data_IF_059374150382
#
_entry.id   IF_059374150382
#
_cell.length_a   1.000
_cell.length_b   1.000
_cell.length_c   1.000
_cell.angle_alpha   90.00
_cell.angle_beta   90.00
_cell.angle_gamma   90.00
#
_symmetry.space_group_name_H-M   'P 1'
#
loop_
_entity.id
_entity.type
_entity.pdbx_description
1 polymer ?
#
# COMPACT_ATOMS: atom_id res chain seq x y z
N UNK A 1 8.98 4.64 -23.94
CA UNK A 1 8.57 4.26 -22.15
C UNK A 1 7.64 3.44 -22.66
N UNK A 2 7.03 2.17 -22.61
CA UNK A 2 6.29 0.98 -22.68
C UNK A 2 5.19 1.18 -21.29
N UNK A 3 4.54 1.87 -21.04
CA UNK A 3 3.77 1.96 -19.97
C UNK A 3 2.96 0.85 -19.86
N UNK A 4 3.22 -0.38 -19.35
CA UNK A 4 2.37 -1.74 -19.23
C UNK A 4 1.16 -1.42 -18.70
N UNK A 5 0.04 -1.39 -19.45
CA UNK A 5 -1.29 -1.25 -18.89
C UNK A 5 -1.87 -2.75 -18.54
N UNK A 6 -1.16 -2.95 -16.58
CA UNK A 6 -1.53 -4.02 -16.71
C UNK A 6 -2.97 -3.75 -15.94
N UNK A 7 -3.68 -4.89 -15.71
CA UNK A 7 -4.99 -5.60 -15.53
C UNK A 7 -5.45 -4.70 -14.25
N UNK A 8 -6.75 -3.89 -14.62
CA UNK A 8 -7.45 -3.35 -12.72
C UNK A 8 -7.65 -4.79 -12.20
N UNK A 9 -7.79 -4.90 -10.85
CA UNK A 9 -7.99 -5.87 -10.23
C UNK A 9 -8.78 -4.79 -8.89
N UNK A 10 -9.85 -4.85 -8.36
CA UNK A 10 -10.97 -4.12 -7.23
C UNK A 10 -11.64 -4.84 -6.61
N UNK A 11 -11.35 -4.64 -5.27
CA UNK A 11 -12.95 -4.96 -4.46
C UNK A 11 -14.18 -4.01 -4.15
N UNK A 12 -15.31 -3.99 -3.96
CA UNK A 12 -15.94 -3.43 -3.00
C UNK A 12 -15.60 -3.15 -1.61
N UNK A 13 -15.57 -1.81 -1.07
CA UNK A 13 -15.04 -1.63 -0.13
C UNK A 13 -16.64 -1.38 1.19
N UNK A 14 -16.31 -1.87 2.59
CA UNK A 14 -16.96 -1.63 3.23
C UNK A 14 -17.00 -0.50 3.54
N UNK A 15 -18.20 0.22 4.53
CA UNK A 15 -18.71 1.71 4.92
C UNK A 15 -16.99 2.28 5.56
N UNK A 16 -16.18 1.80 6.81
CA UNK A 16 -15.24 1.62 6.96
C UNK A 16 -13.77 1.73 6.09
N UNK A 17 -14.00 1.74 5.08
CA UNK A 17 -12.74 1.38 4.03
C UNK A 17 -11.60 0.37 4.26
N UNK A 18 -11.90 -0.73 5.11
CA UNK A 18 -11.20 -1.51 5.75
C UNK A 18 -11.28 -2.93 5.06
N UNK A 19 -10.08 -4.11 4.75
CA UNK A 19 -10.72 -5.24 5.08
C UNK A 19 -10.19 -6.06 5.90
N UNK A 20 -11.43 -6.91 6.49
CA UNK A 20 -10.75 -7.74 7.63
C UNK A 20 -10.26 -9.79 6.91
N UNK A 21 -9.13 -9.49 7.53
CA UNK A 21 -8.49 -10.84 7.05
C UNK A 21 -7.68 -11.45 8.63
N UNK A 22 -7.98 -12.74 8.89
CA UNK A 22 -7.92 -13.34 9.89
C UNK A 22 -8.43 -12.86 11.32
N UNK A 23 -9.58 -12.00 11.62
CA UNK A 23 -9.71 -11.08 12.53
C UNK A 23 -9.21 -10.12 12.30
N UNK A 24 -8.16 -9.63 11.54
CA UNK A 24 -7.58 -8.22 11.70
C UNK A 24 -8.03 -7.14 10.63
N UNK A 25 -8.36 -5.96 11.07
CA UNK A 25 -8.58 -4.77 9.57
C UNK A 25 -7.08 -4.16 9.31
N UNK A 26 -7.38 -4.46 7.71
CA UNK A 26 -6.25 -3.83 6.94
C UNK A 26 -6.81 -3.05 6.25
N UNK A 27 -5.77 -2.19 6.00
CA UNK A 27 -5.95 -1.12 4.59
C UNK A 27 -6.10 -1.79 3.25
N UNK A 28 -7.02 -2.06 2.64
CA UNK A 28 -6.86 -3.39 1.24
C UNK A 28 -5.65 -3.20 0.72
N UNK A 29 -5.02 -2.02 -0.12
CA UNK A 29 -3.94 -1.50 -1.14
C UNK A 29 -3.04 -1.78 -0.19
N UNK A 30 -2.58 -1.09 0.78
CA UNK A 30 -1.08 -1.28 1.88
C UNK A 30 -1.39 -2.86 2.00
N UNK A 31 -2.19 -3.86 2.31
CA UNK A 31 -1.83 -4.97 2.63
C UNK A 31 -1.73 -5.94 1.43
N UNK A 32 -1.78 -5.48 -0.06
CA UNK A 32 -1.16 -6.37 -0.98
C UNK A 32 -0.32 -5.88 -1.43
N UNK A 33 0.22 -4.45 -1.67
CA UNK A 33 1.53 -3.96 -1.43
C UNK A 33 2.51 -4.25 -1.19
N UNK A 34 2.13 -4.40 0.40
CA UNK A 34 3.35 -5.28 1.29
C UNK A 34 3.76 -6.68 0.89
N UNK A 35 2.62 -7.13 0.64
CA UNK A 35 2.88 -8.64 -0.52
C UNK A 35 3.61 -8.86 -1.24
N UNK A 36 3.18 -7.74 -2.40
CA UNK A 36 3.92 -8.13 -3.80
C UNK A 36 4.98 -6.69 -3.90
N UNK A 37 5.12 -6.21 -3.11
CA UNK A 37 6.46 -5.20 -3.55
C UNK A 37 7.38 -4.56 -2.55
N UNK A 38 6.51 -4.37 -1.60
CA UNK A 38 7.94 -3.86 -0.54
C UNK A 38 6.84 -3.54 0.76
N UNK A 39 7.55 -5.22 1.63
CA UNK A 39 6.88 -5.42 2.88
C UNK A 39 7.18 -4.61 3.65
N UNK A 40 8.13 -3.40 3.68
CA UNK A 40 8.68 -2.26 5.05
C UNK A 40 7.63 -1.49 4.84
N UNK A 41 6.54 -1.36 4.18
CA UNK A 41 5.86 0.27 3.85
C UNK A 41 4.76 0.29 5.01
N UNK A 42 4.95 1.25 5.80
CA UNK A 42 4.58 1.47 6.99
C UNK A 42 3.21 1.95 7.27
N UNK A 43 3.01 2.97 6.35
CA UNK A 43 1.96 3.92 5.92
C UNK A 43 1.48 3.86 5.15
N UNK A 44 -0.11 3.68 4.68
CA UNK A 44 -0.35 3.33 3.08
C UNK A 44 -0.93 5.01 2.75
N UNK A 45 -0.51 6.31 3.54
CA UNK A 45 -0.88 7.30 2.45
C UNK A 45 0.90 7.62 2.24
N UNK A 46 2.17 7.27 2.33
CA UNK A 46 3.12 6.72 1.59
C UNK A 46 2.70 6.16 -0.02
N UNK A 47 1.73 5.24 -0.21
CA UNK A 47 1.15 5.06 -1.81
C UNK A 47 0.84 6.32 -2.59
N UNK A 48 0.84 6.14 -3.90
CA UNK A 48 0.45 7.19 -4.68
C UNK A 48 0.23 6.13 -5.79
N UNK A 49 -0.72 6.18 -6.65
CA UNK A 49 -1.56 5.71 -7.18
C UNK A 49 -1.33 5.87 -8.44
N UNK A 50 -1.40 5.00 -9.47
CA UNK A 50 -0.62 5.62 -11.54
C UNK A 50 -1.82 6.06 -11.64
N UNK A 51 -1.53 7.50 -12.67
CA UNK A 51 -2.76 7.94 -13.31
C UNK A 51 -3.72 7.58 -13.70
N UNK A 52 -3.62 6.23 -14.50
CA UNK A 52 -4.06 5.06 -15.18
C UNK A 52 -4.82 4.20 -14.10
N UNK A 53 -4.78 4.33 -12.99
CA UNK A 53 -5.95 3.51 -12.15
C UNK A 53 -7.36 3.99 -11.97
N UNK A 54 -7.97 3.31 -12.24
CA UNK A 54 -9.43 3.24 -12.01
C UNK A 54 -10.18 3.89 -10.81
N UNK A 55 -9.84 3.26 -10.06
CA UNK A 55 -10.76 2.74 -8.52
C UNK A 55 -9.33 3.11 -7.41
N UNK A 56 -8.55 3.93 -7.52
CA UNK A 56 -7.60 4.52 -6.23
C UNK A 56 -8.02 4.26 -5.26
N UNK A 57 -7.65 4.37 -4.12
CA UNK A 57 -7.82 4.58 -3.03
C UNK A 57 -8.08 5.71 -2.54
N UNK A 58 -8.00 6.77 -3.30
CA UNK A 58 -8.00 8.43 -2.81
C UNK A 58 -9.72 8.73 -3.59
N UNK A 59 -10.18 8.06 -4.22
CA UNK A 59 -11.29 8.11 -5.15
C UNK A 59 -12.39 6.85 -4.43
N UNK A 60 -11.67 6.40 -3.75
CA UNK A 60 -12.35 4.80 -3.06
C UNK A 60 -13.70 5.17 -2.32
N UNK A 61 -13.67 6.43 -1.82
CA UNK A 61 -14.94 6.92 -0.90
C UNK A 61 -16.23 7.03 -2.06
N UNK A 62 -16.03 7.98 -3.08
CA UNK A 62 -16.84 8.44 -4.59
C UNK A 62 -17.14 6.61 -5.47
N UNK A 63 -16.46 6.26 -5.61
CA UNK A 63 -16.33 4.68 -6.46
C UNK A 63 -17.11 3.83 -5.49
N UNK A 64 -16.81 3.40 -3.90
CA UNK A 64 -16.85 2.39 -3.49
C UNK A 64 -15.95 1.06 -3.91
N UNK A 65 -15.23 0.83 -4.58
CA UNK A 65 -14.44 0.12 -5.13
C UNK A 65 -12.73 0.83 -4.22
N UNK A 66 -11.91 -0.11 -4.73
CA UNK A 66 -10.33 0.30 -4.56
C UNK A 66 -9.55 -1.05 -5.18
N UNK A 67 -8.87 -0.34 -5.98
CA UNK A 67 -7.71 -1.24 -6.53
C UNK A 67 -6.75 -1.84 -5.38
N UNK A 68 -6.76 -3.09 -5.88
CA UNK A 68 -5.66 -4.15 -4.69
C UNK A 68 -4.74 -4.42 -5.90
N UNK A 69 -4.48 -4.01 -7.35
CA UNK A 69 -3.21 -4.60 -7.96
C UNK A 69 -1.79 -3.41 -7.95
N UNK A 70 -1.26 -4.29 -6.94
CA UNK A 70 0.34 -3.49 -6.07
C UNK A 70 0.86 -2.76 -6.92
N UNK A 71 1.08 -3.23 -8.14
CA UNK A 71 1.85 -2.46 -9.62
C UNK A 71 0.98 -1.05 -10.29
N UNK A 72 -0.13 -0.89 -9.65
CA UNK A 72 -0.62 0.59 -9.95
C UNK A 72 -0.68 1.58 -8.59
N UNK A 73 0.15 1.13 -7.73
CA UNK A 73 0.98 1.82 -6.87
C UNK A 73 1.99 2.36 -6.63
N UNK A 74 2.97 3.58 -6.13
CA UNK A 74 4.21 3.64 -6.26
C UNK A 74 4.52 4.38 -4.87
N UNK A 75 5.38 4.18 -4.01
CA UNK A 75 5.89 4.57 -2.60
C UNK A 75 6.23 5.83 -3.31
N UNK A 76 5.95 6.77 -2.37
CA UNK A 76 6.27 8.41 -2.74
C UNK A 76 7.65 8.34 -1.82
N UNK A 77 8.65 9.14 -3.21
CA UNK A 77 9.68 9.15 -2.15
C UNK A 77 10.06 10.33 -1.89
N UNK A 78 10.87 9.97 -0.31
CA UNK A 78 11.09 11.31 0.28
C UNK A 78 11.44 12.24 -0.12
N UNK A 79 11.01 13.12 -0.14
CA UNK A 79 11.65 14.43 0.02
C UNK A 79 13.03 14.83 0.73
N UNK A 80 14.17 13.89 0.39
CA UNK A 80 15.40 14.27 1.05
C UNK A 80 15.78 15.71 1.57
N UNK A 81 15.00 15.93 2.46
CA UNK A 81 15.92 17.44 3.23
C UNK A 81 16.73 17.25 3.71
N UNK A 82 17.60 17.81 4.16
CA UNK A 82 19.20 17.28 4.34
C UNK A 82 18.89 16.50 5.90
N UNK A 83 19.14 15.59 6.04
CA UNK A 83 18.76 14.65 6.95
C UNK A 83 19.82 15.40 8.47
N UNK A 84 19.41 15.54 9.63
CA UNK A 84 20.22 14.91 10.90
C UNK A 84 20.54 14.13 11.15
N UNK A 85 22.04 13.53 11.28
CA UNK A 85 22.35 12.31 11.47
C UNK A 85 21.38 11.50 12.54
N UNK A 86 21.09 10.13 12.19
CA UNK A 86 20.27 9.47 12.69
C UNK A 86 21.08 8.36 13.27
N UNK A 87 21.83 8.22 14.06
CA UNK A 87 22.42 6.79 14.66
C UNK A 87 21.81 6.05 14.69
N UNK A 88 22.29 4.76 14.03
CA UNK A 88 21.66 3.42 14.13
C UNK A 88 20.90 3.41 15.42
N UNK A 89 19.77 2.78 15.50
CA UNK A 89 19.60 1.54 16.51
C UNK A 89 19.29 0.90 16.36
N UNK A 90 20.02 -0.16 16.76
CA UNK A 90 20.17 -1.57 16.63
C UNK A 90 18.97 -2.07 17.17
N UNK A 91 17.77 -2.53 16.62
CA UNK A 91 16.63 -2.88 17.51
C UNK A 91 16.26 -4.65 16.17
N UNK A 92 17.21 -5.53 16.62
CA UNK A 92 17.01 -6.75 16.25
C UNK A 92 15.07 -7.23 15.81
N UNK A 93 15.18 -7.48 14.54
CA UNK A 93 13.92 -8.15 14.10
C UNK A 93 13.64 -9.20 14.24
N UNK A 94 13.09 -9.88 15.22
CA UNK A 94 13.09 -11.34 15.56
C UNK A 94 12.14 -11.63 13.97
N UNK A 95 12.13 -12.66 13.18
CA UNK A 95 11.36 -13.15 12.41
C UNK A 95 10.16 -14.05 13.02
N UNK A 96 9.32 -13.50 13.71
CA UNK A 96 8.17 -14.64 14.44
C UNK A 96 7.45 -14.25 13.99
N UNK A 97 7.03 -15.42 13.00
CA UNK A 97 4.91 -15.34 12.56
C UNK A 97 4.28 -14.72 11.52
N UNK A 98 5.01 -14.79 10.39
CA UNK A 98 4.22 -14.26 9.68
C UNK A 98 3.57 -15.64 9.26
N UNK A 99 2.18 -15.33 9.63
CA UNK A 99 1.40 -16.22 8.79
C UNK A 99 0.17 -14.87 8.75
N UNK A 100 -0.10 -15.23 7.48
CA UNK A 100 -1.03 -14.88 6.91
C UNK A 100 -1.12 -12.99 6.96
#
# INVERSE_FOLDING_TARGET
MLTLSTRQISLYLSLDGRMQVAQRKVVPHMCYFRIFRNWFVSNYHDLEARVTCRYSYAESQQTSFVCLNPYHYEQKKERVGPSPSQGHQNQGYVISSIVI
#
